data_IF_673933534775
#
_entry.id   IF_673933534775
#
_cell.length_a   1.000
_cell.length_b   1.000
_cell.length_c   1.000
_cell.angle_alpha   90.00
_cell.angle_beta   90.00
_cell.angle_gamma   90.00
#
_symmetry.space_group_name_H-M   'P 1'
#
loop_
_entity.id
_entity.type
_entity.pdbx_description
1 polymer ?
#
# COMPACT_ATOMS: atom_id res chain seq x y z
N UNK A 1 5.00 -0.51 -20.25
CA UNK A 1 4.76 -2.21 -20.18
C UNK A 1 6.05 -3.33 -20.36
N UNK A 2 6.33 -3.91 -19.55
CA UNK A 2 7.04 -4.64 -19.40
C UNK A 2 6.98 -5.79 -20.74
N UNK A 3 8.10 -5.63 -21.67
CA UNK A 3 8.63 -6.43 -23.41
C UNK A 3 7.67 -7.70 -22.91
N UNK A 4 8.08 -9.09 -21.86
CA UNK A 4 7.64 -10.18 -21.63
C UNK A 4 7.55 -10.42 -19.93
N UNK A 5 7.78 -11.52 -19.81
CA UNK A 5 7.28 -11.89 -17.67
C UNK A 5 8.85 -12.05 -17.79
N UNK A 6 10.31 -12.29 -18.02
CA UNK A 6 11.75 -12.17 -17.81
C UNK A 6 11.44 -11.26 -16.54
N UNK A 7 11.92 -11.85 -15.11
CA UNK A 7 12.33 -11.01 -14.16
C UNK A 7 13.51 -10.26 -14.18
N UNK A 8 13.08 -9.26 -13.38
CA UNK A 8 14.35 -8.08 -13.27
C UNK A 8 14.79 -7.55 -11.92
N UNK A 9 14.36 -8.46 -10.96
CA UNK A 9 14.19 -8.17 -9.60
C UNK A 9 15.65 -7.40 -8.86
N UNK A 10 16.97 -8.31 -9.87
CA UNK A 10 18.21 -8.06 -9.36
C UNK A 10 18.94 -6.93 -10.47
N UNK A 11 17.83 -6.43 -10.87
CA UNK A 11 18.69 -5.31 -12.19
C UNK A 11 19.70 -3.97 -11.10
N UNK A 12 20.70 -3.22 -11.13
CA UNK A 12 21.29 -2.35 -10.85
C UNK A 12 20.41 -1.74 -10.00
N UNK A 13 19.34 -1.36 -10.69
CA UNK A 13 18.03 -0.27 -10.29
C UNK A 13 17.29 -0.83 -8.68
N UNK A 14 17.13 -1.97 -9.00
CA UNK A 14 16.79 -2.69 -7.77
C UNK A 14 17.37 -2.84 -7.33
N UNK A 15 18.70 -2.89 -7.02
CA UNK A 15 19.84 -3.34 -6.10
C UNK A 15 20.11 -1.67 -5.12
N UNK A 16 20.28 -0.47 -6.49
CA UNK A 16 20.59 0.45 -5.50
C UNK A 16 19.28 0.56 -4.77
N UNK A 17 17.74 0.06 -5.33
CA UNK A 17 16.40 0.86 -4.40
C UNK A 17 16.39 -0.09 -3.18
N UNK A 18 17.15 -1.30 -3.12
CA UNK A 18 17.16 -2.05 -1.70
C UNK A 18 18.11 -1.54 -1.59
N UNK A 19 19.12 -1.39 -1.21
CA UNK A 19 20.26 -0.71 -0.51
C UNK A 19 20.14 0.75 -0.16
N UNK A 20 19.49 1.61 -0.81
CA UNK A 20 18.61 2.71 -0.08
C UNK A 20 17.26 2.94 0.92
N UNK A 21 16.59 1.76 0.67
CA UNK A 21 15.69 0.89 1.51
C UNK A 21 16.15 0.47 3.20
N UNK A 22 16.83 -0.01 3.16
CA UNK A 22 18.11 -0.78 4.20
C UNK A 22 18.83 0.40 4.84
N UNK A 23 19.12 1.39 4.03
CA UNK A 23 19.65 2.07 4.75
C UNK A 23 18.77 3.18 5.59
N UNK A 24 17.90 3.87 5.20
CA UNK A 24 16.71 4.22 5.63
C UNK A 24 15.93 3.29 6.82
N UNK A 25 15.50 1.67 6.33
CA UNK A 25 15.40 1.12 7.79
C UNK A 25 16.57 1.15 8.80
N UNK A 26 17.91 0.75 8.74
CA UNK A 26 18.40 0.93 9.91
C UNK A 26 18.36 2.35 10.41
N UNK A 27 18.77 3.55 10.19
CA UNK A 27 19.25 4.60 10.17
C UNK A 27 17.79 5.91 10.29
N UNK A 28 17.50 5.58 9.98
CA UNK A 28 15.92 6.87 10.10
C UNK A 28 14.47 6.18 10.10
N UNK A 29 14.76 4.59 10.74
CA UNK A 29 13.34 4.36 11.74
C UNK A 29 13.75 4.20 13.08
N UNK A 30 12.75 3.85 13.55
CA UNK A 30 12.45 3.72 15.49
C UNK A 30 12.14 1.84 15.38
N UNK A 31 13.25 1.68 16.47
CA UNK A 31 13.29 0.17 17.06
C UNK A 31 12.11 -0.08 17.03
N UNK A 32 12.25 -1.85 16.52
CA UNK A 32 11.00 -2.60 15.67
C UNK A 32 10.03 -2.30 15.16
N UNK A 33 10.80 -1.27 13.99
CA UNK A 33 10.30 -1.11 12.33
C UNK A 33 10.05 -2.04 11.75
N UNK A 34 11.36 -3.04 11.82
CA UNK A 34 11.73 -4.03 10.85
C UNK A 34 10.48 -5.33 11.24
N UNK A 35 9.31 -5.19 12.03
CA UNK A 35 8.66 -6.09 12.64
C UNK A 35 7.04 -5.20 13.10
N UNK A 36 7.31 -3.79 12.80
CA UNK A 36 6.27 -3.07 12.83
C UNK A 36 4.72 -3.97 12.14
N UNK A 37 3.33 -3.61 12.40
CA UNK A 37 2.55 -3.95 11.38
C UNK A 37 1.76 -1.93 11.25
N UNK A 38 0.56 -1.94 10.82
CA UNK A 38 -0.10 -1.02 10.51
C UNK A 38 -0.74 -0.17 11.46
N UNK A 39 -0.72 -0.96 13.02
CA UNK A 39 -1.61 0.01 14.24
C UNK A 39 -0.07 0.16 14.73
N UNK A 40 1.04 -0.67 14.67
CA UNK A 40 2.42 0.04 15.37
C UNK A 40 2.54 1.40 14.55
N UNK A 41 2.87 1.59 13.21
CA UNK A 41 2.44 2.91 13.14
C UNK A 41 1.37 4.01 12.92
N UNK A 42 0.51 3.00 12.94
CA UNK A 42 -0.92 4.45 13.59
C UNK A 42 -0.09 5.17 15.17
N UNK A 43 0.12 3.83 16.04
CA UNK A 43 0.24 4.58 17.56
C UNK A 43 1.73 5.14 17.58
N UNK A 44 2.26 5.10 16.92
CA UNK A 44 3.63 5.43 16.73
C UNK A 44 3.55 7.16 15.86
N UNK A 45 2.34 7.26 14.97
CA UNK A 45 2.13 8.66 14.67
C UNK A 45 1.41 9.43 15.28
N UNK A 46 0.38 8.99 15.90
CA UNK A 46 -0.57 9.56 17.18
C UNK A 46 0.29 10.22 18.53
N UNK A 47 1.15 9.35 18.62
CA UNK A 47 2.10 9.92 19.80
C UNK A 47 3.00 10.85 19.19
N UNK A 48 3.43 11.24 18.20
CA UNK A 48 4.39 12.37 17.53
C UNK A 48 5.75 10.68 17.86
N UNK A 49 6.43 10.15 17.89
CA UNK A 49 7.02 9.30 17.75
C UNK A 49 7.89 9.11 16.67
N UNK A 50 7.04 9.35 15.45
CA UNK A 50 7.53 9.06 13.63
C UNK A 50 7.26 11.13 13.33
N UNK A 51 7.81 11.35 12.95
CA UNK A 51 7.72 12.28 11.78
C UNK A 51 7.16 12.40 10.22
N UNK A 52 7.06 11.18 9.71
CA UNK A 52 6.42 10.85 8.23
C UNK A 52 6.55 9.37 8.34
N UNK A 53 5.34 8.88 7.53
CA UNK A 53 5.00 7.64 7.40
C UNK A 53 4.51 7.46 5.93
N UNK A 54 5.25 6.60 5.18
CA UNK A 54 4.23 6.71 3.58
C UNK A 54 3.70 5.25 3.78
N UNK A 55 1.72 5.60 4.02
CA UNK A 55 1.31 4.54 4.02
C UNK A 55 0.18 4.54 3.88
N UNK A 56 -1.06 3.46 3.92
CA UNK A 56 -2.59 3.51 3.18
C UNK A 56 -3.13 4.41 3.44
N UNK A 57 -4.19 5.21 2.68
CA UNK A 57 -5.17 6.32 2.82
C UNK A 57 -5.99 5.96 4.06
N UNK A 58 -6.09 4.68 4.33
CA UNK A 58 -7.62 4.17 5.26
C UNK A 58 -6.40 4.51 7.00
N UNK A 59 -5.33 4.51 6.82
CA UNK A 59 -4.99 5.41 8.22
C UNK A 59 -4.83 6.55 8.80
N UNK A 60 -5.22 7.28 7.56
CA UNK A 60 -5.21 8.88 7.92
C UNK A 60 -6.31 9.17 9.00
N UNK A 61 -7.33 8.53 8.86
CA UNK A 61 -8.33 9.56 10.03
C UNK A 61 -8.42 8.38 10.91
N UNK A 62 -7.43 7.43 11.33
CA UNK A 62 -6.93 6.88 12.41
C UNK A 62 -5.72 7.66 13.07
N UNK A 63 -4.86 7.82 12.06
CA UNK A 63 -3.86 8.72 12.96
C UNK A 63 -4.42 9.85 13.12
N UNK A 64 -5.65 10.57 12.53
CA UNK A 64 -5.80 12.02 13.32
C UNK A 64 -7.57 12.17 14.32
N UNK A 65 -7.18 10.69 14.78
CA UNK A 65 -8.56 10.50 16.00
C UNK A 65 -8.68 11.29 16.83
N UNK A 66 -9.09 12.81 17.36
CA UNK A 66 -8.93 13.55 18.04
C UNK A 66 -8.91 12.86 19.63
N UNK A 67 -9.45 11.67 19.72
CA UNK A 67 -9.57 10.74 21.36
C UNK A 67 -8.41 10.20 21.11
N UNK A 68 -7.49 10.00 20.63
CA UNK A 68 -6.36 9.06 20.35
C UNK A 68 -5.19 10.17 20.05
N UNK A 69 -5.38 10.72 19.39
CA UNK A 69 -3.56 11.15 18.62
C UNK A 69 -3.47 13.00 18.98
N UNK A 70 -2.02 13.10 19.46
CA UNK A 70 -1.65 13.85 20.26
C UNK A 70 -1.31 14.80 19.13
N UNK A 71 -0.93 14.64 17.52
CA UNK A 71 -0.94 15.25 16.24
C UNK A 71 -1.80 15.96 15.56
N UNK A 72 -3.10 15.96 15.76
CA UNK A 72 -4.10 16.57 15.27
C UNK A 72 -4.07 18.05 14.89
N UNK A 73 -3.83 18.36 13.68
CA UNK A 73 -3.70 19.75 13.31
C UNK A 73 -2.31 20.03 13.33
N UNK A 74 -1.28 18.77 13.20
CA UNK A 74 0.01 19.32 13.25
C UNK A 74 0.88 18.51 11.99
N UNK A 75 0.12 17.91 11.17
CA UNK A 75 0.48 17.23 10.25
C UNK A 75 0.15 18.05 8.68
N UNK A 76 0.74 17.48 7.76
CA UNK A 76 0.59 17.51 6.30
C UNK A 76 0.39 16.35 5.04
N UNK A 77 0.39 16.57 4.46
CA UNK A 77 0.17 15.59 3.36
C UNK A 77 0.63 15.55 1.94
N UNK A 78 1.44 14.65 1.19
CA UNK A 78 2.30 14.23 0.34
C UNK A 78 2.28 13.40 -0.39
N UNK A 79 2.69 13.43 -1.85
CA UNK A 79 3.03 12.45 -2.42
C UNK A 79 4.14 11.23 -1.64
N UNK A 80 3.93 10.25 -2.05
CA UNK A 80 5.08 9.63 -2.02
C UNK A 80 6.37 9.88 -2.50
N UNK A 81 7.40 9.67 -1.95
CA UNK A 81 8.87 10.25 -2.50
C UNK A 81 9.23 9.44 -4.12
N UNK A 82 9.46 10.20 -4.46
CA UNK A 82 9.93 9.87 -6.25
C UNK A 82 11.47 9.47 -6.12
N UNK A 83 11.87 8.34 -7.20
CA UNK A 83 13.05 8.25 -7.43
C UNK A 83 13.27 8.93 -8.64
N UNK A 84 14.73 8.49 -8.95
CA UNK A 84 15.26 8.75 -9.99
C UNK A 84 14.68 8.80 -11.55
N UNK A 85 13.71 7.80 -11.87
CA UNK A 85 12.96 7.49 -12.58
C UNK A 85 11.39 8.12 -12.52
N UNK A 86 11.23 8.47 -11.62
CA UNK A 86 10.10 9.06 -11.58
C UNK A 86 9.13 8.61 -10.04
N UNK A 87 7.87 8.66 -10.05
CA UNK A 87 7.16 8.60 -8.78
C UNK A 87 6.01 7.40 -9.33
N UNK A 88 6.55 6.10 -8.49
CA UNK A 88 5.18 5.11 -8.83
C UNK A 88 4.95 4.47 -7.32
N UNK A 89 3.35 5.30 -6.79
CA UNK A 89 2.88 4.75 -5.49
C UNK A 89 2.25 3.72 -5.65
N UNK A 90 2.58 3.02 -4.75
CA UNK A 90 2.10 1.46 -4.60
C UNK A 90 -0.09 1.85 -4.55
N UNK A 91 -0.27 0.29 -5.36
CA UNK A 91 -1.71 0.42 -5.38
C UNK A 91 -2.22 -0.70 -4.93
N UNK A 92 -2.96 -1.02 -3.89
CA UNK A 92 -3.94 -1.97 -3.47
C UNK A 92 -5.54 -1.87 -3.09
N UNK A 93 -6.06 -2.90 -3.38
CA UNK A 93 -7.64 -2.78 -2.92
C UNK A 93 -8.14 -3.91 -2.78
N UNK A 94 -8.70 -4.00 -1.61
CA UNK A 94 -9.65 -4.85 -1.12
C UNK A 94 -11.01 -5.14 -1.56
N UNK A 95 -11.29 -6.29 -2.43
CA UNK A 95 -12.93 -6.85 -2.79
C UNK A 95 -13.07 -7.91 -1.77
N UNK A 96 -14.93 -8.23 -2.04
CA UNK A 96 -15.61 -8.85 -1.58
C UNK A 96 -15.78 -9.68 -3.17
N UNK A 97 -15.90 -11.22 -2.75
CA UNK A 97 -15.31 -12.34 -3.57
C UNK A 97 -16.80 -13.37 -3.84
N UNK A 98 -17.27 -13.83 -4.29
CA UNK A 98 -18.55 -14.55 -4.25
C UNK A 98 -17.52 -16.29 -4.72
N UNK A 99 -16.92 -17.29 -3.84
CA UNK A 99 -16.74 -18.72 -4.35
C UNK A 99 -17.99 -18.74 -5.69
N UNK A 100 -17.11 -18.98 -6.83
CA UNK A 100 -17.72 -20.41 -7.54
C UNK A 100 -19.06 -21.70 -7.27
N UNK A 101 -18.30 -22.03 -6.06
CA UNK A 101 -18.94 -22.83 -5.66
C UNK A 101 -20.60 -22.87 -4.52
N UNK A 102 -20.21 -21.70 -4.48
CA UNK A 102 -21.56 -21.17 -3.53
C UNK A 102 -22.79 -21.85 -3.97
N UNK A 103 -23.78 -21.66 -3.21
CA UNK A 103 -25.22 -22.57 -3.38
C UNK A 103 -26.30 -21.08 -3.63
N UNK A 104 -25.43 -20.19 -2.56
CA UNK A 104 -26.06 -18.99 -2.82
C UNK A 104 -26.29 -18.05 -2.96
N UNK A 105 -25.57 -18.20 -4.53
CA UNK A 105 -25.19 -16.78 -5.34
C UNK A 105 -26.16 -15.29 -5.65
N UNK A 106 -27.47 -15.63 -5.64
CA UNK A 106 -27.87 -14.56 -5.73
C UNK A 106 -28.13 -13.77 -4.47
N UNK A 107 -27.94 -14.33 -2.77
CA UNK A 107 -28.12 -13.86 -1.98
C UNK A 107 -27.16 -13.07 -1.60
N UNK A 108 -26.02 -13.52 -1.92
CA UNK A 108 -24.55 -12.77 -2.19
C UNK A 108 -24.39 -11.87 -2.69
N UNK A 109 -24.62 -11.92 -4.08
CA UNK A 109 -24.51 -10.77 -5.15
C UNK A 109 -25.12 -9.45 -4.44
N UNK A 110 -26.40 -9.95 -4.06
CA UNK A 110 -27.39 -8.82 -3.01
C UNK A 110 -27.14 -8.37 -1.81
N UNK A 111 -26.14 -9.41 -1.31
CA UNK A 111 -25.50 -8.64 -0.38
C UNK A 111 -23.95 -7.37 -0.47
N UNK A 112 -23.54 -7.99 -1.67
CA UNK A 112 -22.59 -7.28 -2.19
C UNK A 112 -22.80 -5.98 -2.23
N UNK A 113 -23.72 -5.74 -3.17
CA UNK A 113 -24.58 -4.67 -3.95
C UNK A 113 -24.87 -3.43 -2.78
N UNK A 114 -25.99 -4.37 -1.86
CA UNK A 114 -25.98 -3.96 -0.47
C UNK A 114 -24.02 -3.35 0.65
N UNK A 115 -23.72 -3.83 0.66
CA UNK A 115 -22.47 -4.23 1.12
C UNK A 115 -21.59 -2.80 0.43
N UNK A 116 -21.52 -2.62 -0.32
CA UNK A 116 -20.54 -1.76 -1.34
C UNK A 116 -21.77 -0.97 -2.00
N UNK A 117 -22.64 -0.28 -1.63
CA UNK A 117 -23.52 1.18 -2.10
C UNK A 117 -23.34 2.00 -1.41
N UNK A 118 -23.43 3.15 -2.17
CA UNK A 118 -22.80 4.36 -1.98
C UNK A 118 -23.33 4.72 -0.62
N UNK A 119 -24.73 4.51 -0.51
CA UNK A 119 -25.47 5.03 0.88
C UNK A 119 -24.55 4.25 1.77
N UNK A 120 -24.67 2.87 2.06
CA UNK A 120 -23.71 2.47 3.47
C UNK A 120 -22.56 3.27 3.45
N UNK A 121 -21.73 3.05 2.51
CA UNK A 121 -20.61 3.07 2.26
C UNK A 121 -20.08 4.99 2.80
N UNK A 122 -21.02 6.04 2.52
CA UNK A 122 -21.04 7.51 3.28
C UNK A 122 -21.54 6.96 4.72
N UNK A 123 -22.57 6.20 5.43
CA UNK A 123 -22.58 5.82 6.53
C UNK A 123 -21.50 5.49 7.08
N UNK A 124 -20.98 4.23 6.52
CA UNK A 124 -20.19 3.83 7.62
C UNK A 124 -18.69 4.91 7.80
N UNK A 125 -18.25 5.53 6.49
CA UNK A 125 -17.42 6.56 6.39
C UNK A 125 -17.58 7.66 7.61
N UNK A 126 -19.07 8.19 7.92
CA UNK A 126 -19.35 9.18 8.93
C UNK A 126 -18.97 8.71 10.34
N UNK A 127 -19.48 7.30 10.65
CA UNK A 127 -19.47 6.58 11.45
C UNK A 127 -17.98 5.86 12.28
N UNK A 128 -17.25 6.12 11.28
CA UNK A 128 -16.02 5.52 11.34
C UNK A 128 -15.10 6.25 11.17
N UNK A 129 -13.26 6.66 11.94
CA UNK A 129 -11.84 6.92 11.78
C UNK A 129 -11.53 6.18 10.33
N UNK A 130 -12.02 5.16 9.91
CA UNK A 130 -11.66 4.61 9.05
C UNK A 130 -12.24 5.18 7.48
N UNK A 131 -11.03 5.45 6.64
CA UNK A 131 -11.28 5.83 5.57
C UNK A 131 -10.67 4.96 4.30
N UNK A 132 -11.66 4.36 4.08
CA UNK A 132 -12.09 3.39 2.99
C UNK A 132 -12.75 3.57 1.69
N UNK A 133 -13.15 4.74 1.40
CA UNK A 133 -13.94 4.93 0.63
C UNK A 133 -13.50 4.53 -0.88
N UNK A 134 -13.91 3.02 -1.94
CA UNK A 134 -13.43 3.34 -3.38
C UNK A 134 -14.55 3.41 -4.03
N UNK A 135 -15.29 4.54 -3.64
CA UNK A 135 -15.89 5.11 -4.69
C UNK A 135 -16.05 6.70 -5.13
N UNK A 136 -15.64 7.37 -6.03
CA UNK A 136 -15.25 8.73 -6.76
C UNK A 136 -16.18 9.76 -6.60
N UNK A 137 -17.51 8.96 -6.49
CA UNK A 137 -18.19 10.12 -6.59
C UNK A 137 -19.13 10.42 -5.17
N UNK A 138 -17.85 9.87 -3.70
CA UNK A 138 -18.61 10.26 -2.66
C UNK A 138 -17.31 11.35 -2.37
N UNK A 139 -16.44 11.21 -2.74
CA UNK A 139 -15.30 12.34 -2.48
C UNK A 139 -15.93 13.52 -2.89
N UNK A 140 -16.46 13.82 -3.89
CA UNK A 140 -17.45 15.21 -4.15
C UNK A 140 -18.51 15.49 -2.87
N UNK A 141 -18.81 14.44 -2.10
CA UNK A 141 -20.14 14.85 -1.09
C UNK A 141 -19.11 15.64 0.20
N UNK A 142 -20.38 16.74 0.16
CA UNK A 142 -19.70 17.68 1.26
C UNK A 142 -20.08 17.17 2.22
N UNK A 143 -20.50 16.24 2.94
CA UNK A 143 -20.47 15.59 4.38
C UNK A 143 -18.57 14.81 4.12
N UNK A 144 -18.44 14.38 3.39
CA UNK A 144 -17.50 13.16 3.40
C UNK A 144 -16.03 14.52 3.06
N UNK A 145 -16.26 15.09 2.07
CA UNK A 145 -15.37 16.75 2.46
C UNK A 145 -15.13 16.90 3.77
N UNK A 146 -16.14 17.60 4.12
CA UNK A 146 -15.82 17.72 5.50
C UNK A 146 -15.27 17.13 6.46
N UNK A 147 -15.53 15.90 6.92
CA UNK A 147 -15.20 14.80 7.46
C UNK A 147 -13.72 14.08 7.48
N UNK A 148 -13.23 13.90 6.14
CA UNK A 148 -12.07 13.50 5.69
C UNK A 148 -11.08 13.93 4.92
N UNK A 149 -11.56 15.17 4.29
CA UNK A 149 -10.79 16.04 3.66
C UNK A 149 -9.83 17.18 4.87
N UNK A 150 -8.84 16.26 5.02
CA UNK A 150 -8.26 16.89 6.23
C UNK A 150 -6.87 17.81 5.46
N UNK A 151 -7.15 19.10 5.95
CA UNK A 151 -6.04 20.28 5.65
C UNK A 151 -6.23 21.16 6.76
N UNK A 152 -4.68 20.63 7.25
CA UNK A 152 -4.13 21.48 8.51
C UNK A 152 -3.43 22.89 8.19
N UNK A 153 -3.43 23.55 6.86
CA UNK A 153 -2.89 24.01 5.70
C UNK A 153 -1.27 24.17 5.28
N UNK A 154 -1.45 22.80 4.95
CA UNK A 154 -0.39 21.82 4.49
C UNK A 154 -0.55 21.02 3.27
N UNK A 155 -1.93 21.34 2.89
CA UNK A 155 -2.74 20.36 1.83
C UNK A 155 -3.46 19.80 2.14
N UNK A 156 -4.18 19.32 0.84
CA UNK A 156 -5.95 18.56 1.67
C UNK A 156 -5.77 17.03 1.16
N UNK A 157 -5.34 16.05 2.09
CA UNK A 157 -5.48 14.75 2.12
C UNK A 157 -6.41 14.60 0.71
N UNK A 158 -7.47 14.77 0.34
CA UNK A 158 -8.22 14.23 -0.44
C UNK A 158 -7.62 14.84 -1.62
N UNK A 159 -7.19 15.94 -1.84
CA UNK A 159 -6.63 16.14 -3.19
C UNK A 159 -5.28 15.40 -3.26
N UNK A 160 -4.32 14.98 -2.48
CA UNK A 160 -3.05 14.22 -2.25
C UNK A 160 -3.66 12.67 -2.61
N UNK A 161 -4.51 12.37 -2.09
CA UNK A 161 -5.30 11.04 -2.23
C UNK A 161 -4.86 10.47 -3.42
N UNK A 162 -5.83 11.85 -4.39
CA UNK A 162 -6.40 11.46 -5.89
C UNK A 162 -5.34 11.59 -6.47
N UNK A 163 -4.63 12.51 -6.75
CA UNK A 163 -3.46 12.49 -6.87
C UNK A 163 -2.08 11.35 -7.24
N UNK A 164 -2.44 10.80 -5.99
CA UNK A 164 -1.74 9.52 -5.90
C UNK A 164 -2.20 8.80 -6.15
N UNK A 165 -3.70 8.31 -6.84
CA UNK A 165 -4.21 7.35 -7.34
C UNK A 165 -4.00 7.34 -8.55
N UNK A 166 -4.02 8.83 -9.30
CA UNK A 166 -3.68 8.94 -10.80
C UNK A 166 -2.25 8.95 -11.21
N UNK A 167 -0.95 8.64 -10.22
CA UNK A 167 0.04 8.50 -10.54
C UNK A 167 0.35 7.01 -10.37
N UNK A 168 -0.54 6.25 -9.37
CA UNK A 168 -0.26 4.38 -9.24
C UNK A 168 -0.57 4.51 -10.59
N UNK A 169 1.09 3.29 -11.07
CA UNK A 169 1.12 2.49 -12.28
C UNK A 169 -0.16 1.47 -12.05
N UNK A 170 -0.98 0.93 -13.49
CA UNK A 170 -1.98 -0.28 -13.75
C UNK A 170 -1.49 -1.36 -13.24
N UNK A 171 0.35 -1.18 -13.54
CA UNK A 171 0.92 -2.36 -13.92
C UNK A 171 1.77 -3.20 -12.29
N UNK A 172 1.54 -1.99 -11.22
CA UNK A 172 1.82 -2.25 -9.84
C UNK A 172 2.14 -3.77 -9.57
N UNK A 173 1.07 -4.24 -9.78
CA UNK A 173 1.08 -5.81 -9.34
C UNK A 173 1.23 -6.84 -11.04
N UNK A 174 2.09 -7.77 -10.95
CA UNK A 174 1.94 -8.35 -12.28
C UNK A 174 0.50 -9.48 -12.01
N UNK A 175 -0.40 -9.21 -12.92
CA UNK A 175 -1.68 -9.80 -12.92
C UNK A 175 -1.35 -11.73 -13.53
N UNK A 176 -0.55 -12.43 -12.77
CA UNK A 176 -0.47 -13.81 -13.44
C UNK A 176 -0.61 -14.64 -12.03
N UNK A 177 -1.22 -15.74 -12.00
CA UNK A 177 -1.42 -16.60 -10.83
C UNK A 177 -0.81 -16.84 -9.85
N UNK A 178 0.74 -16.89 -10.24
CA UNK A 178 1.82 -17.18 -9.62
C UNK A 178 2.79 -15.81 -8.71
N UNK A 179 1.85 -14.65 -8.91
CA UNK A 179 2.70 -13.70 -8.56
C UNK A 179 2.86 -13.44 -7.23
N UNK A 180 1.85 -14.34 -6.70
CA UNK A 180 1.75 -14.49 -4.83
C UNK A 180 3.10 -15.42 -4.44
N UNK A 181 3.62 -16.28 -4.97
CA UNK A 181 4.51 -17.04 -4.98
C UNK A 181 5.99 -16.06 -5.10
N UNK A 182 6.03 -15.35 -6.33
CA UNK A 182 6.81 -14.41 -6.95
C UNK A 182 7.24 -13.40 -5.38
N UNK A 183 6.27 -12.66 -4.77
CA UNK A 183 5.87 -12.07 -4.24
C UNK A 183 6.32 -12.27 -2.72
N UNK A 184 5.96 -13.35 -2.22
CA UNK A 184 6.74 -13.84 -1.15
C UNK A 184 7.59 -14.26 -1.11
N UNK A 185 8.51 -14.16 -2.04
CA UNK A 185 10.06 -14.25 -2.43
C UNK A 185 10.97 -13.07 -2.48
N UNK A 186 10.01 -12.36 -3.18
CA UNK A 186 10.65 -10.96 -3.08
C UNK A 186 10.51 -9.97 -1.56
N UNK A 187 9.27 -10.26 -0.78
CA UNK A 187 9.19 -10.10 0.58
C UNK A 187 10.39 -10.63 1.47
N UNK A 188 10.94 -11.96 1.41
CA UNK A 188 11.70 -12.40 2.36
C UNK A 188 13.09 -12.08 1.93
N UNK A 189 13.68 -11.93 0.38
CA UNK A 189 14.54 -11.18 -0.13
C UNK A 189 14.93 -9.70 0.71
N UNK A 190 14.05 -9.12 0.32
CA UNK A 190 13.89 -7.57 1.58
C UNK A 190 14.02 -7.91 3.19
N UNK A 191 13.39 -8.59 3.41
CA UNK A 191 13.44 -8.83 5.04
C UNK A 191 15.53 -9.43 5.35
N UNK A 192 15.40 -10.25 4.15
CA UNK A 192 16.94 -10.67 4.43
C UNK A 192 18.13 -9.66 4.28
N UNK A 193 17.74 -8.45 3.58
CA UNK A 193 18.65 -7.31 3.80
C UNK A 193 18.89 -6.36 4.39
N UNK A 194 17.28 -6.30 4.78
CA UNK A 194 17.47 -5.39 5.89
C UNK A 194 17.81 -5.50 7.67
N UNK A 195 17.60 -6.84 7.91
CA UNK A 195 18.36 -7.51 8.96
C UNK A 195 19.92 -7.88 8.90
N UNK A 196 20.06 -7.79 7.82
CA UNK A 196 21.74 -7.51 7.35
C UNK A 196 21.92 -9.08 7.59
N UNK A 197 20.81 -10.38 7.23
CA UNK A 197 21.35 -11.65 7.29
C UNK A 197 22.43 -11.85 5.67
N UNK A 198 21.64 -11.25 4.23
CA UNK A 198 22.69 -11.07 3.11
C UNK A 198 22.82 -9.62 3.01
N UNK A 199 23.71 -9.18 1.78
CA UNK A 199 23.38 -7.86 1.26
C UNK A 199 22.99 -8.17 0.11
N UNK A 200 21.76 -6.90 -0.22
CA UNK A 200 20.91 -6.75 -1.52
C UNK A 200 21.23 -7.78 -2.41
N UNK A 201 22.41 -7.16 -2.95
CA UNK A 201 22.87 -8.23 -4.39
C UNK A 201 22.73 -9.49 -3.90
N UNK A 202 22.77 -10.23 -2.99
CA UNK A 202 22.94 -11.42 -3.46
C UNK A 202 21.48 -11.97 -2.76
N UNK A 203 20.41 -11.43 -1.90
CA UNK A 203 19.49 -11.34 -1.83
C UNK A 203 18.35 -11.17 -2.78
N UNK A 204 18.51 -10.28 -3.58
CA UNK A 204 17.82 -9.92 -4.78
C UNK A 204 18.33 -11.12 -6.05
N UNK A 205 19.71 -11.47 -5.94
CA UNK A 205 20.15 -12.49 -7.01
C UNK A 205 18.99 -14.29 -6.58
N UNK A 206 19.48 -14.26 -5.58
CA UNK A 206 18.49 -15.36 -5.15
C UNK A 206 17.02 -15.27 -5.33
N UNK A 207 16.14 -14.47 -5.51
CA UNK A 207 15.04 -13.56 -5.68
C UNK A 207 14.72 -14.10 -7.42
N UNK A 208 15.82 -13.14 -7.66
CA UNK A 208 15.58 -13.17 -9.22
C UNK A 208 15.84 -14.93 -9.31
N UNK A 209 16.40 -15.31 -9.31
CA UNK A 209 16.47 -17.06 -9.75
C UNK A 209 15.32 -18.17 -9.47
N UNK A 210 14.46 -17.60 -7.81
CA UNK A 210 13.22 -18.35 -7.59
C UNK A 210 12.38 -17.44 -8.52
N UNK A 211 12.47 -16.18 -8.96
CA UNK A 211 11.49 -15.72 -9.68
C UNK A 211 11.27 -16.72 -11.24
N UNK A 212 12.45 -16.75 -11.88
CA UNK A 212 12.75 -17.29 -13.03
C UNK A 212 12.27 -18.48 -13.12
N UNK A 213 12.52 -19.47 -12.28
CA UNK A 213 12.25 -20.98 -11.84
C UNK A 213 10.41 -20.98 -12.09
N UNK A 214 9.90 -20.05 -11.30
CA UNK A 214 8.38 -20.26 -10.87
C UNK A 214 7.77 -20.17 -12.29
N UNK A 215 7.83 -19.11 -13.51
CA UNK A 215 8.15 -18.06 -14.83
C UNK A 215 7.97 -19.68 -15.48
N UNK A 216 9.29 -20.37 -15.60
CA UNK A 216 9.62 -20.99 -16.65
C UNK A 216 8.59 -22.18 -16.41
N UNK A 217 8.15 -22.96 -14.81
CA UNK A 217 7.67 -23.39 -14.26
C UNK A 217 6.32 -23.27 -14.78
N UNK A 218 5.53 -21.96 -14.82
CA UNK A 218 4.50 -21.60 -15.42
C UNK A 218 3.99 -21.64 -16.84
N UNK A 219 5.43 -21.93 -18.06
CA UNK A 219 5.50 -21.43 -19.27
C UNK A 219 5.41 -20.07 -19.93
N UNK A 220 5.68 -19.59 -19.29
CA UNK A 220 5.69 -18.02 -19.66
C UNK A 220 7.12 -17.91 -20.18
N UNK A 221 8.48 -18.55 -19.71
CA UNK A 221 9.37 -18.44 -20.16
C UNK A 221 10.00 -19.75 -20.38
N UNK A 222 10.98 -19.79 -21.83
CA UNK A 222 11.74 -21.46 -22.03
C UNK A 222 12.53 -21.75 -21.21
#
# INVERSE_FOLDING_TARGET
EPADLTPTVNSPAAVEALKWYTDVMTNFTVPGSTSATFDDVVIAMQQGRIAMTVEGAPTAGRILDPKLSKVVGKLGFALPPGGVSGRFPPFAGQAYVIPAASENKAAAAAFLQWATSKDLMKRISLDSTFVAITRTSLWDDPEIRASHDYDYGHGSFAATYAETLRGAPEWYYPRIPEFKEIGDRLGRALQEAVVRSKSPEAALDDAQGDAVEIVKRAGYLK
#
